data_IF_047230760670
#
_entry.id   IF_047230760670
#
_cell.length_a   1.000
_cell.length_b   1.000
_cell.length_c   1.000
_cell.angle_alpha   90.00
_cell.angle_beta   90.00
_cell.angle_gamma   90.00
#
_symmetry.space_group_name_H-M   'P 1'
#
loop_
_entity.id
_entity.type
_entity.pdbx_description
1 polymer ?
#
# COMPACT_ATOMS: atom_id res chain seq x y z
N UNK A 1 -25.15 -5.40 1.73
CA UNK A 1 -24.18 -4.71 2.29
C UNK A 1 -23.55 -3.94 0.92
N UNK A 2 -23.58 -2.05 1.08
CA UNK A 2 -23.29 -1.33 -0.21
C UNK A 2 -22.08 -1.42 -0.92
N UNK A 3 -22.07 -1.34 -1.94
CA UNK A 3 -20.42 -1.09 -2.86
C UNK A 3 -19.37 -0.10 -1.91
N UNK A 4 -19.73 0.57 -1.55
CA UNK A 4 -19.14 1.58 -0.82
C UNK A 4 -18.43 0.88 0.52
N UNK A 5 -19.80 0.31 1.25
CA UNK A 5 -18.47 -0.40 2.15
C UNK A 5 -17.78 -1.58 2.04
N UNK A 6 -17.89 -2.02 1.36
CA UNK A 6 -16.91 -3.24 0.44
C UNK A 6 -15.61 -2.70 0.22
N UNK A 7 -15.73 -1.74 -0.61
CA UNK A 7 -14.69 -0.78 -0.79
C UNK A 7 -14.15 -0.45 0.38
N UNK A 8 -14.78 0.28 1.35
CA UNK A 8 -13.92 0.43 2.62
C UNK A 8 -13.53 -0.41 3.21
N UNK A 9 -13.97 -1.74 3.39
CA UNK A 9 -13.82 -2.91 4.19
C UNK A 9 -11.87 -3.40 3.38
N UNK A 10 -12.18 -3.12 2.30
CA UNK A 10 -11.11 -3.64 1.14
C UNK A 10 -9.88 -2.93 1.66
N UNK A 11 -10.12 -1.70 1.67
CA UNK A 11 -9.40 -0.25 1.59
C UNK A 11 -8.52 -0.21 3.09
N UNK A 12 -9.46 -0.52 4.24
CA UNK A 12 -8.87 -1.03 5.90
C UNK A 12 -8.03 -2.17 5.54
N UNK A 13 -8.63 -2.91 5.35
CA UNK A 13 -7.55 -4.53 4.95
C UNK A 13 -6.57 -4.63 4.33
N UNK A 14 -6.25 -3.79 3.25
CA UNK A 14 -5.24 -3.32 2.68
C UNK A 14 -4.15 -2.34 3.15
N UNK A 15 -4.79 -2.01 3.96
CA UNK A 15 -3.95 -0.63 5.04
C UNK A 15 -3.46 -1.05 6.00
N UNK A 16 -4.07 -2.26 6.68
CA UNK A 16 -3.72 -2.99 7.81
C UNK A 16 -2.53 -4.36 7.70
N UNK A 17 -3.06 -4.95 6.14
CA UNK A 17 -1.58 -5.78 6.07
C UNK A 17 -0.52 -5.07 5.25
N UNK A 18 -0.63 -3.86 4.84
CA UNK A 18 0.61 -3.48 4.08
C UNK A 18 1.19 -2.73 5.16
N UNK A 19 0.97 -2.27 6.05
CA UNK A 19 1.16 -1.38 7.25
C UNK A 19 1.82 -2.63 8.41
N UNK A 20 1.50 -3.82 8.48
CA UNK A 20 1.75 -5.09 9.64
C UNK A 20 2.96 -5.47 8.67
N UNK A 21 2.53 -5.67 7.35
CA UNK A 21 3.69 -6.65 6.46
C UNK A 21 5.27 -5.77 6.34
N UNK A 22 4.72 -4.36 6.60
CA UNK A 22 6.09 -3.68 6.38
C UNK A 22 6.54 -2.83 6.99
N UNK A 23 6.00 -2.83 8.49
CA UNK A 23 6.31 -1.81 9.44
C UNK A 23 6.15 -0.48 9.06
N UNK A 24 5.10 -0.17 8.63
CA UNK A 24 5.05 0.96 8.25
C UNK A 24 3.86 2.32 9.18
N UNK A 25 4.46 3.58 9.65
CA UNK A 25 3.30 4.34 10.09
C UNK A 25 2.32 4.73 9.56
N UNK A 26 1.48 4.96 10.41
CA UNK A 26 0.18 5.37 9.43
C UNK A 26 0.43 6.89 8.50
N UNK A 27 1.29 7.63 8.84
CA UNK A 27 1.97 8.59 7.66
C UNK A 27 2.25 8.73 6.74
N UNK A 28 3.22 7.35 6.72
CA UNK A 28 3.77 6.93 5.86
C UNK A 28 2.67 6.11 4.79
N UNK A 29 1.82 5.55 5.30
CA UNK A 29 0.99 4.72 4.63
C UNK A 29 0.20 5.82 3.52
N UNK A 30 -0.23 6.71 4.05
CA UNK A 30 -1.03 7.68 3.58
C UNK A 30 -0.23 8.88 2.58
N UNK A 31 1.22 8.63 2.50
CA UNK A 31 1.56 8.99 1.58
C UNK A 31 2.63 8.76 0.60
N UNK A 32 1.69 7.20 0.56
CA UNK A 32 2.36 6.31 -0.69
C UNK A 32 1.66 6.71 -1.55
N UNK A 33 1.69 7.20 -2.86
CA UNK A 33 1.17 7.42 -4.19
C UNK A 33 1.55 5.35 -5.08
N UNK A 34 0.66 5.43 -6.25
CA UNK A 34 0.66 5.01 -7.12
C UNK A 34 2.39 4.64 -7.70
N UNK A 35 2.78 6.02 -8.28
CA UNK A 35 3.96 5.91 -8.97
C UNK A 35 4.94 5.66 -7.71
N UNK A 36 4.95 4.97 -6.65
CA UNK A 36 5.94 5.07 -5.71
C UNK A 36 5.77 3.25 -5.51
N UNK A 37 5.31 2.53 -6.59
CA UNK A 37 5.07 0.77 -6.32
C UNK A 37 5.75 0.42 -6.96
N UNK A 38 6.44 -0.50 -7.16
CA UNK A 38 7.06 -1.55 -7.86
C UNK A 38 6.89 -3.09 -7.69
N UNK A 39 6.10 -3.33 -8.72
CA UNK A 39 5.35 -5.07 -8.36
C UNK A 39 6.87 -5.97 -8.83
N UNK A 40 6.91 -6.58 -8.21
CA UNK A 40 8.58 -7.82 -8.29
C UNK A 40 7.66 -9.40 -8.89
N UNK A 41 8.40 -10.04 -9.40
CA UNK A 41 8.45 -11.41 -8.56
C UNK A 41 7.90 -11.89 -7.51
N UNK A 42 9.09 -10.95 -6.44
CA UNK A 42 9.43 -11.87 -5.04
C UNK A 42 8.57 -10.58 -4.30
N UNK A 43 7.50 -9.93 -4.84
CA UNK A 43 6.47 -9.14 -4.42
C UNK A 43 6.16 -7.85 -4.91
N UNK A 44 6.21 -7.00 -3.83
CA UNK A 44 6.17 -5.03 -4.21
C UNK A 44 7.14 -4.57 -3.38
N UNK A 45 8.07 -3.70 -4.18
CA UNK A 45 8.83 -2.44 -3.51
C UNK A 45 8.36 -1.44 -3.38
N UNK A 46 8.18 -0.85 -2.65
CA UNK A 46 7.58 0.33 -2.39
C UNK A 46 8.56 1.45 -1.21
N UNK A 47 8.43 2.63 -2.44
CA UNK A 47 9.68 3.85 -2.30
C UNK A 47 8.85 4.77 -1.36
N UNK A 48 9.28 4.70 -0.30
CA UNK A 48 8.94 5.90 1.25
C UNK A 48 9.55 7.16 0.72
N UNK A 49 8.77 8.05 0.99
CA UNK A 49 8.97 9.49 0.16
C UNK A 49 9.76 10.02 1.27
N UNK A 50 10.66 10.72 1.00
CA UNK A 50 11.22 11.90 1.91
C UNK A 50 10.77 12.64 2.90
N UNK A 51 10.66 12.38 4.00
CA UNK A 51 10.18 13.15 5.18
C UNK A 51 10.86 14.69 5.18
N UNK A 52 10.23 15.70 5.97
CA UNK A 52 10.99 16.88 5.47
C UNK A 52 12.09 17.03 6.82
N UNK A 53 12.30 15.59 7.66
CA UNK A 53 13.31 15.70 8.63
C UNK A 53 14.29 14.65 7.85
N UNK A 54 14.28 14.16 6.77
CA UNK A 54 15.33 13.71 6.47
C UNK A 54 16.03 14.43 5.98
N UNK A 55 17.60 14.06 6.22
CA UNK A 55 18.22 14.80 5.87
C UNK A 55 19.30 15.08 5.01
N UNK A 56 19.62 13.61 4.27
CA UNK A 56 20.57 12.69 3.55
C UNK A 56 19.17 13.14 1.69
N UNK A 57 18.05 12.93 2.16
CA UNK A 57 17.45 13.46 0.70
C UNK A 57 17.07 11.92 0.01
N UNK A 58 17.70 10.88 0.67
CA UNK A 58 17.39 9.68 -0.03
C UNK A 58 15.90 9.32 0.97
N UNK A 59 15.02 8.56 -0.37
CA UNK A 59 14.17 7.47 0.52
C UNK A 59 14.26 6.35 0.99
N UNK A 60 13.53 5.86 1.54
CA UNK A 60 13.56 4.29 1.35
C UNK A 60 12.59 3.64 1.13
N UNK A 61 13.42 2.37 0.54
CA UNK A 61 12.40 1.22 -0.48
C UNK A 61 12.43 -0.23 0.56
N UNK A 62 11.10 -0.23 1.27
CA UNK A 62 10.29 -1.47 1.55
C UNK A 62 9.86 -2.22 0.95
N UNK A 63 10.48 -3.71 1.39
CA UNK A 63 10.08 -4.51 0.57
C UNK A 63 8.60 -5.42 1.05
N UNK A 64 7.81 -5.76 0.30
CA UNK A 64 6.39 -6.76 0.77
C UNK A 64 6.51 -8.09 0.18
N UNK A 65 6.69 -9.13 0.63
CA UNK A 65 6.87 -10.13 -0.10
C UNK A 65 5.82 -11.00 -0.36
N UNK A 66 5.33 -11.86 -1.25
CA UNK A 66 4.38 -12.45 -1.09
C UNK A 66 3.95 -13.77 -0.05
N UNK A 67 3.01 -13.42 0.54
CA UNK A 67 2.60 -14.59 1.53
C UNK A 67 2.15 -15.78 0.65
N UNK A 68 1.95 -17.10 1.59
CA UNK A 68 1.70 -18.22 1.40
C UNK A 68 -0.20 -17.91 1.23
N UNK A 69 -0.60 -17.55 2.61
CA UNK A 69 -2.01 -17.42 2.38
C UNK A 69 -2.50 -15.99 1.84
N UNK A 70 -3.37 -16.40 0.13
CA UNK A 70 -4.07 -15.32 0.24
C UNK A 70 -4.53 -14.20 0.65
N UNK A 71 -5.23 -14.35 1.60
CA UNK A 71 -5.78 -13.74 2.12
C UNK A 71 -5.73 -12.83 2.86
N UNK A 72 -4.06 -13.46 3.55
CA UNK A 72 -3.37 -12.31 4.37
C UNK A 72 -2.05 -11.56 3.45
N UNK A 73 -2.14 -12.21 2.30
CA UNK A 73 -1.29 -11.35 1.68
C UNK A 73 -1.26 -10.01 1.01
N UNK A 74 -0.52 -8.95 2.17
CA UNK A 74 -0.80 -7.90 1.81
C UNK A 74 -0.55 -7.02 0.11
N UNK A 75 0.27 -7.94 -0.99
CA UNK A 75 0.72 -7.68 -2.03
C UNK A 75 -0.65 -7.76 -2.54
N UNK A 76 -1.23 -9.11 -2.65
CA UNK A 76 -2.45 -9.10 -3.64
C UNK A 76 -3.79 -8.37 -2.97
N UNK A 77 -3.78 -8.26 -1.64
CA UNK A 77 -4.95 -7.52 -1.07
C UNK A 77 -4.35 -5.95 -1.65
N UNK A 78 -3.42 -5.32 -1.82
CA UNK A 78 -3.11 -4.13 -2.25
C UNK A 78 -4.01 -3.90 -3.97
N UNK A 79 -3.38 -5.37 -5.15
CA UNK A 79 -3.55 -5.28 -6.11
C UNK A 79 -5.23 -5.13 -6.10
N UNK A 80 -6.01 -6.47 -5.61
CA UNK A 80 -7.05 -6.33 -5.75
C UNK A 80 -7.97 -4.94 -5.07
N UNK A 81 -6.97 -3.97 -3.97
CA UNK A 81 -7.74 -2.35 -3.91
C UNK A 81 -8.13 -1.53 -5.04
N UNK A 82 -6.43 -1.69 -5.74
CA UNK A 82 -5.85 -0.74 -6.90
C UNK A 82 -6.86 -0.90 -8.09
N UNK A 83 -7.38 -2.54 -7.84
CA UNK A 83 -8.03 -2.65 -9.15
C UNK A 83 -9.47 -2.19 -9.01
N UNK A 84 -10.10 -2.43 -7.96
CA UNK A 84 -11.53 -2.32 -7.54
C UNK A 84 -11.45 -0.79 -7.09
N UNK A 85 -10.63 -0.39 -6.69
CA UNK A 85 -10.72 1.65 -6.44
C UNK A 85 -10.22 2.08 -8.18
N UNK A 86 -9.60 1.54 -8.69
CA UNK A 86 -9.48 1.82 -9.99
C UNK A 86 -8.13 3.27 -9.96
N UNK A 87 -7.25 3.20 -9.07
CA UNK A 87 -6.21 4.22 -8.77
C UNK A 87 -5.51 3.54 -9.31
N UNK A 88 -4.72 5.11 -10.08
CA UNK A 88 -4.17 4.83 -11.22
C UNK A 88 -2.79 5.41 -11.22
N UNK A 89 -3.31 7.06 -10.31
CA UNK A 89 -2.42 7.86 -9.98
C UNK A 89 -2.41 8.37 -8.60
N UNK A 90 -1.77 9.22 -8.29
CA UNK A 90 -1.69 9.89 -6.89
C UNK A 90 -1.79 8.82 -5.52
N UNK A 91 -2.15 9.55 -4.53
CA UNK A 91 -2.47 8.41 -2.96
C UNK A 91 -3.20 7.18 -3.45
N UNK A 92 -2.94 6.25 -3.03
CA UNK A 92 -3.00 4.76 -3.41
C UNK A 92 -4.55 4.81 -2.07
N UNK A 93 -4.42 5.23 -1.24
CA UNK A 93 -5.26 4.99 0.36
C UNK A 93 -5.86 6.15 0.07
N UNK A 94 -7.34 6.60 -0.41
CA UNK A 94 -7.89 7.55 -0.64
C UNK A 94 -8.82 7.27 0.80
N UNK A 95 -9.50 8.66 0.52
CA UNK A 95 -10.90 8.43 1.30
C UNK A 95 -12.04 8.40 0.47
N UNK A 96 -13.06 7.43 0.95
CA UNK A 96 -14.47 7.61 0.43
C UNK A 96 -15.66 7.28 1.22
#
# INVERSE_FOLDING_TARGET
MSSMELIKKLRDKSIMLVGFGGGFRRTELVSIDHEDLEFVPEGLKITIKRSKTDQYGEGMIKGLPYFTNEIYCPVKNLKNWLNISKIRTGPIFRRF
#
